data_IF_891384820824
#
_entry.id   IF_891384820824
#
_cell.length_a   1.000
_cell.length_b   1.000
_cell.length_c   1.000
_cell.angle_alpha   90.00
_cell.angle_beta   90.00
_cell.angle_gamma   90.00
#
_symmetry.space_group_name_H-M   'P 1'
#
loop_
_entity.id
_entity.type
_entity.pdbx_description
1 polymer ?
#
# COMPACT_ATOMS: atom_id res chain seq x y z
N UNK A 1 1.03 7.17 -14.60
CA UNK A 1 2.10 8.08 -14.23
C UNK A 1 1.10 9.67 -13.76
N UNK A 2 0.44 10.25 -14.13
CA UNK A 2 -0.59 11.61 -13.72
C UNK A 2 -1.01 11.26 -12.44
N UNK A 3 -2.27 9.75 -12.14
CA UNK A 3 -2.63 9.51 -10.89
C UNK A 3 -1.67 9.27 -9.37
N UNK A 4 -0.44 8.58 -10.13
CA UNK A 4 0.71 8.76 -8.88
C UNK A 4 1.20 9.76 -8.11
N UNK A 5 1.26 11.47 -9.45
CA UNK A 5 1.93 12.56 -8.80
C UNK A 5 0.27 12.93 -8.46
N UNK A 6 -0.65 12.60 -8.26
CA UNK A 6 -1.80 13.27 -6.91
C UNK A 6 -1.88 12.75 -5.72
N UNK A 7 -1.54 11.25 -5.79
CA UNK A 7 -1.15 10.37 -4.92
C UNK A 7 -0.37 10.86 -4.00
N UNK A 8 1.21 11.19 -4.72
CA UNK A 8 2.09 11.56 -3.97
C UNK A 8 2.25 13.46 -3.40
N UNK A 9 1.76 13.93 -4.09
CA UNK A 9 0.73 15.15 -3.28
C UNK A 9 -0.09 15.19 -2.11
N UNK A 10 -1.27 14.24 -2.33
CA UNK A 10 -1.65 13.40 -1.18
C UNK A 10 -1.01 12.65 0.00
N UNK A 11 0.04 11.96 -0.33
CA UNK A 11 0.56 11.61 0.61
C UNK A 11 1.74 12.32 1.67
N UNK A 12 2.27 12.84 0.75
CA UNK A 12 3.06 14.47 1.36
C UNK A 12 2.20 15.02 2.16
N UNK A 13 0.83 15.27 1.85
CA UNK A 13 0.15 16.33 2.98
C UNK A 13 -0.20 15.45 3.83
N UNK A 14 -0.75 14.36 3.74
CA UNK A 14 -1.57 13.58 4.90
C UNK A 14 -0.83 13.26 5.90
N UNK A 15 0.93 12.65 5.45
CA UNK A 15 1.36 12.30 6.15
C UNK A 15 2.48 12.96 6.51
N UNK A 16 2.99 14.50 6.24
CA UNK A 16 3.55 15.16 6.68
C UNK A 16 4.92 15.46 6.36
N UNK A 17 5.35 14.14 4.99
CA UNK A 17 6.37 13.97 4.44
C UNK A 17 7.12 14.75 3.95
N UNK A 18 8.28 15.04 4.12
CA UNK A 18 9.30 15.71 3.15
C UNK A 18 9.76 15.16 1.57
N UNK A 19 9.77 15.62 0.85
CA UNK A 19 10.36 14.76 -0.60
C UNK A 19 11.23 13.94 -1.02
N UNK A 20 12.70 14.25 0.12
CA UNK A 20 13.62 13.39 0.37
C UNK A 20 13.17 11.69 1.31
N UNK A 21 11.64 11.92 2.20
CA UNK A 21 11.18 10.51 2.93
C UNK A 21 9.97 10.06 1.68
N UNK A 22 10.19 10.46 0.42
CA UNK A 22 9.04 9.80 -0.15
C UNK A 22 9.96 8.80 -1.97
N UNK A 23 9.95 7.97 -2.42
CA UNK A 23 10.13 6.68 -3.00
C UNK A 23 8.69 6.63 -4.15
N UNK A 24 9.27 6.88 -5.10
CA UNK A 24 7.71 6.50 -6.09
C UNK A 24 8.40 5.01 -7.13
N UNK A 25 7.73 3.79 -6.65
CA UNK A 25 8.23 2.08 -6.84
C UNK A 25 7.13 1.95 -7.95
N UNK A 26 7.71 1.73 -9.39
CA UNK A 26 6.70 0.53 -10.28
C UNK A 26 6.59 -1.13 -9.77
N UNK A 27 5.51 -0.93 -9.27
CA UNK A 27 4.92 -2.45 -9.21
C UNK A 27 4.04 -3.05 -9.93
N UNK A 28 4.19 -3.97 -10.72
CA UNK A 28 3.31 -4.12 -11.73
C UNK A 28 2.39 -5.01 -11.00
N UNK A 29 2.64 -6.04 -10.34
CA UNK A 29 1.54 -6.92 -10.11
C UNK A 29 0.22 -6.53 -9.08
N UNK A 30 0.61 -5.26 -8.14
CA UNK A 30 -0.17 -4.45 -7.74
C UNK A 30 -0.73 -5.10 -6.41
N UNK A 31 0.30 -5.98 -6.14
CA UNK A 31 0.23 -6.79 -4.46
C UNK A 31 0.82 -5.86 -3.51
N UNK A 32 1.00 -5.62 -3.60
CA UNK A 32 1.95 -4.42 -2.54
C UNK A 32 1.40 -3.58 -2.86
N UNK A 33 0.48 -2.36 -2.17
CA UNK A 33 0.37 -1.37 -2.17
C UNK A 33 0.28 -0.02 -1.89
N UNK A 34 2.02 -0.24 -0.97
CA UNK A 34 2.66 0.47 -0.67
C UNK A 34 3.49 0.09 0.56
N UNK A 35 4.57 0.69 1.26
CA UNK A 35 5.81 0.57 2.01
C UNK A 35 5.78 1.68 3.11
N UNK A 36 6.19 1.15 4.04
CA UNK A 36 7.32 2.51 5.16
C UNK A 36 7.38 1.95 5.66
N UNK A 37 9.36 3.00 5.32
CA UNK A 37 10.43 2.65 5.85
C UNK A 37 10.38 3.15 7.09
N UNK A 38 10.93 2.09 8.29
CA UNK A 38 11.22 3.02 9.46
C UNK A 38 13.09 3.26 10.38
N UNK A 39 13.44 3.96 10.90
CA UNK A 39 15.00 4.77 11.27
C UNK A 39 15.82 3.65 11.63
N UNK A 40 15.03 2.09 11.67
CA UNK A 40 15.59 1.17 12.01
C UNK A 40 16.46 0.06 10.89
N UNK A 41 15.84 0.66 9.67
CA UNK A 41 15.83 0.08 8.60
C UNK A 41 14.81 -1.23 8.01
N UNK A 42 14.02 -1.55 8.89
CA UNK A 42 12.81 -2.04 8.71
C UNK A 42 11.40 -1.77 7.80
N UNK A 43 11.03 -2.33 6.76
CA UNK A 43 10.52 -2.12 6.00
C UNK A 43 8.79 -2.78 6.43
N UNK A 44 7.70 -2.26 6.28
CA UNK A 44 6.36 -2.78 7.02
C UNK A 44 5.38 -2.61 5.49
N UNK A 45 5.09 -3.34 4.79
CA UNK A 45 4.44 -3.54 3.54
C UNK A 45 2.97 -3.93 3.87
N UNK A 46 1.96 -2.60 3.12
CA UNK A 46 0.36 -3.60 3.11
C UNK A 46 0.44 -4.39 1.59
N UNK A 47 -0.32 -5.85 2.06
CA UNK A 47 -0.46 -6.00 0.76
C UNK A 47 -2.29 -6.94 0.64
N UNK A 48 -2.54 -7.29 -0.48
CA UNK A 48 -3.69 -7.75 -0.76
C UNK A 48 -4.21 -8.07 -2.16
N UNK A 49 -5.78 -8.78 -2.17
CA UNK A 49 -5.42 -8.62 -3.23
C UNK A 49 -6.45 -7.36 -3.73
N UNK A 50 -5.96 -6.75 -5.07
CA UNK A 50 -6.24 -5.37 -5.62
C UNK A 50 -7.88 -5.32 -5.79
N UNK A 51 -8.41 -4.97 -4.31
CA UNK A 51 -9.92 -4.93 -4.17
C UNK A 51 -9.92 -3.73 -3.11
N UNK A 52 -10.78 -2.78 -3.74
CA UNK A 52 -11.05 -1.05 -2.70
C UNK A 52 -11.79 -1.79 -1.14
N UNK A 53 -12.38 -3.10 -1.55
CA UNK A 53 -13.28 -3.07 -0.06
C UNK A 53 -12.34 -3.43 1.25
N UNK A 54 -11.12 -3.77 0.67
CA UNK A 54 -10.28 -3.96 1.83
C UNK A 54 -9.81 -2.55 2.85
N UNK A 55 -9.67 -1.66 2.31
CA UNK A 55 -9.18 -0.38 2.65
C UNK A 55 -10.05 0.34 3.06
N UNK A 56 -11.65 -0.03 2.26
CA UNK A 56 -12.55 0.83 2.89
C UNK A 56 -12.98 0.30 4.26
N UNK A 57 -13.16 -1.25 4.20
CA UNK A 57 -13.34 -1.83 5.61
C UNK A 57 -12.44 -1.32 7.00
N UNK A 58 -11.20 -1.28 6.52
CA UNK A 58 -9.89 -0.40 7.20
C UNK A 58 -10.64 0.67 7.90
N UNK A 59 -10.75 1.47 6.72
CA UNK A 59 -11.02 2.80 7.37
C UNK A 59 -12.42 3.23 7.87
N UNK A 60 -13.18 2.37 7.92
CA UNK A 60 -14.91 2.74 8.62
C UNK A 60 -14.34 1.76 9.90
N UNK A 61 -13.67 0.64 10.37
CA UNK A 61 -13.70 0.31 11.19
C UNK A 61 -12.37 0.05 12.50
N UNK A 62 -11.42 1.42 11.83
CA UNK A 62 -10.22 1.40 12.41
C UNK A 62 -10.44 2.45 13.87
N UNK A 63 -9.81 2.03 14.78
CA UNK A 63 -8.54 0.72 15.11
C UNK A 63 -9.04 -0.40 15.01
N UNK A 64 -9.98 -0.59 14.95
CA UNK A 64 -10.60 -2.60 14.79
C UNK A 64 -10.47 -3.19 13.38
N UNK A 65 -10.38 -4.25 13.27
CA UNK A 65 -10.68 -4.55 12.06
C UNK A 65 -12.16 -5.20 11.91
N UNK A 66 -12.53 -5.40 10.68
CA UNK A 66 -14.23 -5.78 10.48
C UNK A 66 -13.79 -6.68 9.01
N UNK A 67 -14.90 -7.47 8.59
CA UNK A 67 -15.18 -8.88 7.70
C UNK A 67 -15.09 -7.20 6.28
N UNK A 68 -14.44 -7.77 5.57
CA UNK A 68 -14.34 -6.88 4.06
C UNK A 68 -15.14 -7.63 3.32
N UNK A 69 -14.86 -9.08 3.11
CA UNK A 69 -15.82 -10.23 1.98
C UNK A 69 -15.19 -10.27 1.06
N UNK A 70 -13.76 -9.89 1.13
CA UNK A 70 -12.41 -9.85 0.56
C UNK A 70 -11.82 -11.45 0.22
N UNK A 71 -11.33 -11.98 -0.57
CA UNK A 71 -10.56 -13.56 -0.71
C UNK A 71 -9.40 -12.95 -0.15
N UNK A 72 -8.93 -14.22 1.04
CA UNK A 72 -7.49 -14.23 1.39
C UNK A 72 -6.51 -13.73 0.21
N UNK A 73 -5.23 -13.10 0.23
CA UNK A 73 -4.46 -13.17 -0.68
C UNK A 73 -3.43 -14.70 -0.43
N UNK A 74 -3.23 -15.47 -1.79
CA UNK A 74 -2.57 -16.95 -1.63
C UNK A 74 -1.34 -16.55 -2.57
N UNK A 75 -0.43 -17.00 -1.46
CA UNK A 75 1.15 -16.63 -1.92
C UNK A 75 1.24 -17.80 -2.77
N UNK A 76 0.96 -18.70 -2.62
CA UNK A 76 0.91 -20.22 -3.43
C UNK A 76 1.30 -19.98 -5.26
N UNK A 77 -0.10 -18.91 -5.54
CA UNK A 77 -0.74 -18.34 -6.22
C UNK A 77 -0.07 -17.33 -7.32
N UNK A 78 1.27 -16.26 -6.02
CA UNK A 78 1.69 -15.51 -6.39
C UNK A 78 3.04 -15.98 -6.90
N UNK A 79 3.43 -16.03 -8.75
CA UNK A 79 4.72 -16.01 -8.99
C UNK A 79 6.10 -14.94 -8.78
N UNK A 80 5.73 -13.73 -8.62
CA UNK A 80 6.62 -13.05 -8.41
C UNK A 80 6.02 -11.33 -7.82
N UNK A 81 7.09 -10.62 -7.41
CA UNK A 81 6.80 -9.46 -6.82
C UNK A 81 8.10 -8.45 -7.79
N UNK A 82 8.05 -7.67 -8.52
CA UNK A 82 8.87 -7.16 -9.01
C UNK A 82 8.69 -5.12 -8.98
N UNK A 83 10.27 -4.62 -8.97
CA UNK A 83 10.08 -3.42 -8.71
C UNK A 83 10.89 -2.40 -9.32
N UNK A 84 10.76 -1.64 -10.18
CA UNK A 84 11.24 -0.88 -10.91
C UNK A 84 11.37 0.63 -10.69
#
# INVERSE_FOLDING_TARGET
MMNKGLEYIEARWLFNASAEEMEVIIHPQSIIHSMVRYVDGSVIAQMGNPDMRTPIAETMAYPHRTFAGVEPLDFFKIKELTFY
#
